data_IF_004651853637
#
_entry.id   IF_004651853637
#
_cell.length_a   1.000
_cell.length_b   1.000
_cell.length_c   1.000
_cell.angle_alpha   90.00
_cell.angle_beta   90.00
_cell.angle_gamma   90.00
#
_symmetry.space_group_name_H-M   'P 1'
#
loop_
_entity.id
_entity.type
_entity.pdbx_description
1 polymer ?
#
# COMPACT_ATOMS: atom_id res chain seq x y z
N UNK A 1 4.99 -15.90 4.23
CA UNK A 1 5.35 -15.67 5.19
C UNK A 1 3.67 -15.66 5.77
N UNK A 2 4.28 -15.74 6.87
CA UNK A 2 2.73 -15.61 7.82
C UNK A 2 2.67 -14.06 8.43
N UNK A 3 1.16 -13.66 8.35
CA UNK A 3 1.50 -12.38 8.55
C UNK A 3 1.61 -11.43 10.01
N UNK A 4 1.61 -12.53 10.93
CA UNK A 4 2.73 -11.69 12.27
C UNK A 4 3.93 -11.54 12.06
N UNK A 5 4.60 -12.65 11.12
CA UNK A 5 5.93 -12.30 10.95
C UNK A 5 6.22 -11.15 10.00
N UNK A 6 5.67 -10.76 8.63
CA UNK A 6 5.77 -9.45 7.69
C UNK A 6 4.84 -8.42 8.71
N UNK A 7 4.50 -8.59 9.60
CA UNK A 7 4.02 -7.09 10.12
C UNK A 7 5.08 -6.44 11.34
N UNK A 8 5.68 -7.57 11.75
CA UNK A 8 7.00 -7.13 12.20
C UNK A 8 8.56 -7.01 11.84
N UNK A 9 8.27 -7.18 10.44
CA UNK A 9 9.18 -7.05 9.65
C UNK A 9 8.98 -5.48 8.71
N UNK A 10 7.86 -5.40 8.53
CA UNK A 10 7.45 -3.84 8.17
C UNK A 10 7.62 -3.13 9.13
N UNK A 11 7.60 -3.23 10.49
CA UNK A 11 7.29 -2.46 11.83
C UNK A 11 8.82 -2.07 11.94
N UNK A 12 9.92 -2.51 11.81
CA UNK A 12 11.24 -2.66 11.63
C UNK A 12 12.01 -1.84 11.19
N UNK A 13 11.47 -1.58 9.71
CA UNK A 13 11.85 -1.04 8.06
C UNK A 13 10.88 0.50 8.53
N UNK A 14 9.70 0.74 9.04
CA UNK A 14 9.07 2.13 9.67
C UNK A 14 10.00 2.48 10.92
N UNK A 15 9.80 1.65 11.84
CA UNK A 15 10.81 2.57 13.02
C UNK A 15 12.30 2.80 13.03
N UNK A 16 13.24 2.39 11.75
CA UNK A 16 14.31 2.62 11.67
C UNK A 16 13.81 4.26 10.65
N UNK A 17 12.61 4.40 9.91
CA UNK A 17 12.63 5.64 9.35
C UNK A 17 12.05 6.46 10.37
N UNK A 18 11.16 6.34 10.99
CA UNK A 18 10.12 7.15 12.14
C UNK A 18 11.67 7.79 13.50
N UNK A 19 11.64 6.67 13.60
CA UNK A 19 13.48 7.44 14.49
C UNK A 19 14.59 8.11 14.21
N UNK A 20 14.50 7.41 12.72
CA UNK A 20 15.56 8.69 11.69
C UNK A 20 15.23 10.27 11.64
N UNK A 21 13.84 10.29 12.26
CA UNK A 21 13.58 11.52 12.03
C UNK A 21 12.88 11.85 10.58
N UNK A 22 12.00 10.86 9.80
CA UNK A 22 10.74 11.06 8.97
C UNK A 22 9.73 11.01 9.32
N UNK A 23 8.59 12.05 8.89
CA UNK A 23 8.11 12.23 9.27
C UNK A 23 6.55 12.75 8.65
N UNK A 24 6.92 12.06 6.65
CA UNK A 24 6.01 11.95 6.11
C UNK A 24 6.45 10.76 5.04
N UNK A 25 6.10 9.74 5.02
CA UNK A 25 6.04 8.35 4.47
C UNK A 25 5.18 7.55 4.64
N UNK A 26 4.79 7.33 3.30
CA UNK A 26 3.85 6.88 2.25
C UNK A 26 4.10 5.28 1.69
N UNK A 27 3.87 4.67 2.36
CA UNK A 27 3.48 2.81 1.82
C UNK A 27 2.82 2.58 0.73
N UNK A 28 3.40 1.96 -0.12
CA UNK A 28 2.42 1.60 -1.12
C UNK A 28 2.30 0.48 -1.02
N UNK A 29 0.76 -0.40 -1.53
CA UNK A 29 0.56 -1.44 -1.67
C UNK A 29 0.27 -2.25 -2.47
N UNK A 30 0.63 -2.64 -3.13
CA UNK A 30 0.46 -3.36 -4.87
C UNK A 30 -0.85 -4.75 -4.43
N UNK A 31 -0.13 -5.79 -3.78
CA UNK A 31 -0.59 -6.93 -3.55
C UNK A 31 -1.71 -7.27 -2.22
N UNK A 32 -2.38 -8.08 -2.77
CA UNK A 32 -3.43 -8.07 -1.54
C UNK A 32 -4.48 -7.04 -0.78
N UNK A 33 -5.07 -6.64 -2.34
CA UNK A 33 -6.12 -5.17 -1.85
C UNK A 33 -7.31 -5.03 -3.29
N UNK A 34 -8.26 -5.24 -2.79
CA UNK A 34 -8.97 -5.77 -3.97
C UNK A 34 -10.72 -4.96 -3.62
N UNK A 35 -11.04 -3.76 -4.36
CA UNK A 35 -12.29 -2.93 -4.24
C UNK A 35 -12.43 -2.61 -2.79
N UNK A 36 -11.23 -2.22 -1.72
CA UNK A 36 -11.32 -1.42 -1.11
C UNK A 36 -11.19 -2.44 0.17
N UNK A 37 -11.20 -3.57 -0.13
CA UNK A 37 -10.84 -4.76 1.13
C UNK A 37 -9.29 -4.50 1.30
N UNK A 38 -9.02 -4.87 2.56
CA UNK A 38 -7.95 -4.97 3.25
C UNK A 38 -7.81 -6.30 3.54
N UNK A 39 -6.84 -7.02 2.51
CA UNK A 39 -6.72 -8.39 2.90
C UNK A 39 -5.18 -8.72 4.13
N UNK A 40 -5.13 -9.65 4.38
CA UNK A 40 -4.41 -9.67 5.78
C UNK A 40 -2.96 -9.37 5.90
N UNK A 41 -2.17 -9.48 4.51
CA UNK A 41 -0.99 -8.87 4.31
C UNK A 41 -1.08 -6.88 4.66
N UNK A 42 -1.81 -6.45 4.00
CA UNK A 42 -2.47 -4.97 3.91
C UNK A 42 -2.59 -4.48 5.38
N UNK A 43 -3.73 -5.23 6.04
CA UNK A 43 -3.66 -5.30 7.32
C UNK A 43 -2.61 -5.28 8.64
N UNK A 44 -1.49 -5.74 8.29
CA UNK A 44 -0.29 -6.41 8.99
C UNK A 44 0.12 -5.00 8.59
N UNK A 45 0.48 -4.35 7.20
CA UNK A 45 0.88 -3.37 7.22
C UNK A 45 0.59 -1.92 7.98
N UNK A 46 -0.63 -1.69 7.84
CA UNK A 46 -1.61 -0.95 8.83
C UNK A 46 -1.18 -0.71 10.19
N UNK A 47 -1.22 -1.71 10.51
CA UNK A 47 -1.53 -2.15 11.84
C UNK A 47 0.25 -1.78 12.40
N UNK A 48 0.81 -2.41 11.98
CA UNK A 48 2.40 -2.47 11.71
C UNK A 48 2.80 -0.46 12.14
N UNK A 49 2.34 0.36 10.97
CA UNK A 49 2.02 1.62 11.04
C UNK A 49 1.75 2.09 11.98
N UNK A 50 0.23 2.08 12.47
CA UNK A 50 -0.46 2.51 13.81
C UNK A 50 0.29 2.32 15.04
N UNK A 51 0.49 0.65 15.17
CA UNK A 51 1.55 0.27 16.28
C UNK A 51 2.72 1.25 16.68
N UNK A 52 3.29 1.11 15.91
CA UNK A 52 4.77 1.64 15.92
C UNK A 52 4.44 3.21 16.33
N UNK A 53 3.45 4.45 15.70
CA UNK A 53 3.13 5.53 15.95
C UNK A 53 3.15 5.73 17.30
N UNK A 54 2.10 4.62 17.85
CA UNK A 54 1.74 4.63 19.31
C UNK A 54 2.74 4.71 20.01
N UNK A 55 3.78 3.47 19.82
CA UNK A 55 5.08 3.16 20.64
C UNK A 55 5.88 4.53 20.38
N UNK A 56 6.42 5.16 19.31
CA UNK A 56 6.95 6.12 19.47
C UNK A 56 6.79 7.48 20.35
N UNK A 57 5.05 8.02 19.86
CA UNK A 57 4.68 9.13 20.96
C UNK A 57 4.53 8.10 22.68
N UNK A 58 4.25 7.09 23.00
CA UNK A 58 4.76 6.94 24.38
C UNK A 58 5.92 6.74 25.10
N UNK A 59 7.46 6.59 23.74
CA UNK A 59 9.07 6.88 24.03
C UNK A 59 9.03 8.19 24.36
N UNK A 60 8.54 9.13 23.41
CA UNK A 60 8.81 10.60 23.46
C UNK A 60 7.92 11.37 24.27
N UNK A 61 6.61 10.99 24.53
CA UNK A 61 5.84 11.68 25.90
C UNK A 61 5.29 11.36 27.23
N UNK A 62 5.86 10.15 26.74
CA UNK A 62 5.94 9.13 28.23
C UNK A 62 4.79 8.22 28.29
N UNK A 63 5.04 7.57 29.38
CA UNK A 63 3.25 6.48 29.85
C UNK A 63 2.49 7.19 29.83
N UNK A 64 0.97 6.50 28.72
CA UNK A 64 -0.21 7.55 29.25
C UNK A 64 -0.14 8.74 28.91
N UNK A 65 0.68 8.99 27.87
CA UNK A 65 0.52 9.93 27.44
C UNK A 65 -1.09 10.53 26.34
N UNK A 66 -1.43 10.03 26.24
CA UNK A 66 -2.95 10.08 24.81
C UNK A 66 -4.02 10.37 26.59
N UNK A 67 -3.61 10.29 27.74
CA UNK A 67 -4.81 10.51 28.92
C UNK A 67 -3.74 11.87 29.89
N UNK A 68 -2.77 12.20 29.60
CA UNK A 68 -2.59 13.49 29.91
C UNK A 68 -2.92 14.58 29.60
N UNK A 69 -3.64 15.46 30.79
CA UNK A 69 -4.08 17.14 30.33
C UNK A 69 -3.58 17.82 29.33
N UNK A 70 -2.30 17.85 29.84
CA UNK A 70 -1.39 18.29 28.26
C UNK A 70 -1.43 18.34 27.12
N UNK A 71 -2.14 17.12 26.53
CA UNK A 71 -2.40 16.72 25.16
C UNK A 71 -4.34 16.77 25.16
N UNK A 72 -4.85 17.66 25.96
CA UNK A 72 -6.50 17.88 26.00
C UNK A 72 -6.43 18.98 24.66
N UNK A 73 -5.54 19.25 23.76
CA UNK A 73 -6.15 20.08 22.65
C UNK A 73 -5.42 19.39 21.88
N UNK A 74 -5.14 17.92 21.88
CA UNK A 74 -4.74 16.85 20.73
C UNK A 74 -5.51 17.13 19.78
N UNK A 75 -6.58 16.48 20.01
CA UNK A 75 -8.02 16.44 19.07
C UNK A 75 -8.65 17.42 18.19
N UNK A 76 -8.34 18.73 18.93
CA UNK A 76 -8.71 20.18 18.30
C UNK A 76 -7.83 20.68 17.43
N UNK A 77 -6.28 19.96 17.44
CA UNK A 77 -5.61 20.37 16.53
C UNK A 77 -4.95 19.15 15.22
N UNK A 78 -5.90 18.11 15.49
CA UNK A 78 -5.68 17.08 14.23
C UNK A 78 -5.97 16.87 13.03
N UNK A 79 -6.51 18.31 12.36
CA UNK A 79 -6.58 18.62 11.28
C UNK A 79 -5.45 19.67 11.10
N UNK A 80 -4.76 20.43 11.92
CA UNK A 80 -3.81 21.33 11.76
C UNK A 80 -2.06 20.65 11.93
N UNK A 81 -1.50 21.15 11.24
CA UNK A 81 0.21 20.80 11.20
C UNK A 81 0.87 19.18 11.46
N UNK A 82 1.92 19.17 12.63
CA UNK A 82 2.08 17.99 12.19
C UNK A 82 1.77 16.82 12.94
N UNK A 83 0.66 16.47 12.71
CA UNK A 83 -0.44 15.48 13.10
C UNK A 83 0.11 13.75 12.85
N UNK A 84 0.79 12.70 13.76
CA UNK A 84 1.05 11.72 14.16
C UNK A 84 0.62 10.99 13.31
N UNK A 85 -1.08 10.98 12.74
CA UNK A 85 -1.66 9.98 12.54
C UNK A 85 -1.84 9.88 10.78
N UNK A 86 -0.91 11.20 10.36
CA UNK A 86 -0.35 11.08 8.81
C UNK A 86 1.06 10.83 8.64
N UNK A 87 2.07 10.67 9.41
CA UNK A 87 3.49 10.63 9.52
C UNK A 87 3.47 9.63 8.86
N UNK A 88 3.02 8.23 8.93
CA UNK A 88 3.08 6.96 8.11
C UNK A 88 1.51 7.04 7.56
N UNK A 89 1.67 7.08 6.24
CA UNK A 89 0.35 6.53 4.85
C UNK A 89 0.79 4.89 4.31
N UNK A 90 -0.46 4.39 4.38
CA UNK A 90 -0.50 3.15 3.95
C UNK A 90 -1.06 3.37 2.57
N UNK A 91 -1.28 3.37 1.45
CA UNK A 91 -1.86 3.59 0.18
C UNK A 91 -1.84 2.46 -0.86
N UNK A 92 -2.73 1.55 -0.96
CA UNK A 92 -2.81 1.13 -2.37
C UNK A 92 -2.36 1.41 -3.67
N UNK A 93 -1.84 0.90 -4.64
CA UNK A 93 -0.76 1.42 -5.49
C UNK A 93 -2.01 1.98 -6.83
N UNK A 94 -3.48 1.27 -6.47
CA UNK A 94 -4.34 1.64 -7.29
C UNK A 94 -5.63 0.91 -7.08
N UNK A 95 -6.44 2.28 -6.57
CA UNK A 95 -7.43 2.44 -6.27
C UNK A 95 -8.86 1.93 -6.56
N UNK A 96 -9.42 1.76 -6.00
CA UNK A 96 -10.93 1.07 -6.46
C UNK A 96 -11.65 2.32 -7.70
N UNK A 97 -11.55 3.31 -8.12
CA UNK A 97 -11.72 4.45 -8.98
C UNK A 97 -10.70 3.47 -10.13
N UNK A 98 -9.47 3.42 -9.79
CA UNK A 98 -8.42 2.88 -11.62
C UNK A 98 -8.90 1.26 -11.42
N UNK A 99 -9.16 0.70 -10.09
CA UNK A 99 -9.76 -0.66 -10.66
C UNK A 99 -10.65 -0.69 -11.97
N UNK A 100 -11.87 0.11 -11.09
CA UNK A 100 -13.18 -0.33 -11.87
C UNK A 100 -13.12 0.87 -13.22
N UNK A 101 -12.10 1.45 -13.54
CA UNK A 101 -11.82 2.05 -14.96
C UNK A 101 -10.99 1.10 -15.93
N UNK A 102 -10.23 0.14 -15.63
CA UNK A 102 -9.28 -0.67 -15.96
C UNK A 102 -9.77 -2.19 -15.92
N UNK A 103 -10.04 -2.57 -14.66
CA UNK A 103 -10.05 -4.14 -14.59
C UNK A 103 -9.02 -4.17 -13.27
N UNK A 104 -8.67 -5.49 -12.74
CA UNK A 104 -8.14 -6.05 -12.15
C UNK A 104 -8.02 -7.41 -11.65
N UNK A 105 -7.08 -8.46 -11.67
CA UNK A 105 -6.81 -9.79 -11.89
C UNK A 105 -5.88 -10.59 -10.80
N UNK A 106 -5.88 -11.78 -10.58
CA UNK A 106 -4.64 -12.23 -10.50
C UNK A 106 -3.97 -13.09 -11.53
N UNK A 107 -2.68 -12.73 -11.70
CA UNK A 107 -2.03 -12.88 -12.99
C UNK A 107 -2.39 -13.22 -14.47
N UNK A 108 -3.70 -12.09 -14.52
CA UNK A 108 -4.43 -12.47 -15.71
C UNK A 108 -4.03 -11.23 -16.41
N UNK A 109 -5.21 -11.19 -17.59
CA UNK A 109 -5.55 -9.86 -18.46
C UNK A 109 -4.64 -8.68 -17.87
N UNK A 110 -5.00 -8.61 -16.75
CA UNK A 110 -4.61 -6.86 -15.96
C UNK A 110 -3.10 -6.85 -15.60
N UNK A 111 -2.62 -7.63 -14.69
CA UNK A 111 -1.76 -7.96 -13.79
C UNK A 111 -0.36 -7.84 -14.89
N UNK A 112 -0.65 -9.00 -16.29
CA UNK A 112 0.34 -9.33 -16.98
C UNK A 112 0.40 -7.91 -18.02
N UNK A 113 -0.83 -7.58 -18.09
CA UNK A 113 -0.82 -6.02 -18.67
C UNK A 113 0.24 -4.77 -18.19
N UNK A 114 -0.32 -4.86 -16.87
CA UNK A 114 0.85 -4.01 -15.91
C UNK A 114 2.43 -4.14 -16.15
N UNK A 115 2.62 -5.61 -16.13
CA UNK A 115 4.48 -5.80 -16.29
C UNK A 115 4.34 -6.12 -17.30
N UNK A 116 3.70 -5.89 -18.34
CA UNK A 116 4.40 -5.76 -19.87
C UNK A 116 5.08 -4.74 -20.04
N UNK A 117 4.11 -3.57 -19.54
CA UNK A 117 4.25 -1.74 -19.86
C UNK A 117 5.67 -1.28 -18.66
N UNK A 118 5.78 -2.11 -17.44
CA UNK A 118 7.12 -1.75 -17.25
C UNK A 118 8.16 -2.55 -17.13
N UNK A 119 8.11 -4.36 -17.60
CA UNK A 119 8.93 -4.50 -17.57
C UNK A 119 8.82 -5.71 -18.79
N UNK A 120 8.39 -5.71 -20.22
CA UNK A 120 7.84 -6.51 -21.29
C UNK A 120 8.88 -7.70 -21.26
N UNK A 121 9.88 -8.30 -20.99
CA UNK A 121 10.40 -9.01 -21.61
C UNK A 121 10.22 -10.17 -20.37
N UNK A 122 9.64 -9.43 -18.81
CA UNK A 122 9.31 -10.97 -18.11
C UNK A 122 7.60 -11.51 -18.43
N UNK A 123 7.15 -10.74 -19.93
CA UNK A 123 5.59 -11.24 -19.76
C UNK A 123 6.08 -12.40 -20.92
N UNK A 124 5.74 -13.65 -20.90
CA UNK A 124 6.50 -14.93 -21.72
C UNK A 124 5.01 -15.69 -21.87
N UNK A 125 4.11 -14.98 -22.62
CA UNK A 125 2.87 -15.62 -23.50
C UNK A 125 2.87 -16.78 -23.55
N UNK A 126 4.03 -17.64 -24.19
CA UNK A 126 3.91 -18.91 -25.01
C UNK A 126 4.08 -19.71 -23.63
N UNK A 127 4.36 -19.68 -22.78
CA UNK A 127 3.93 -20.30 -21.69
C UNK A 127 2.66 -20.34 -20.75
N UNK A 128 2.10 -19.18 -21.56
CA UNK A 128 0.50 -19.81 -21.13
C UNK A 128 -0.45 -21.11 -20.96
N UNK A 129 0.34 -21.45 -22.03
CA UNK A 129 -0.43 -23.39 -22.35
C UNK A 129 0.53 -24.57 -21.31
N UNK A 130 1.34 -23.79 -20.55
CA UNK A 130 1.90 -24.85 -19.84
C UNK A 130 1.17 -25.28 -18.41
N UNK A 131 -0.03 -24.71 -18.17
CA UNK A 131 -1.24 -24.43 -17.33
C UNK A 131 -2.49 -24.08 -17.66
N UNK A 132 -3.48 -24.90 -16.74
CA UNK A 132 -4.55 -24.75 -16.77
C UNK A 132 -5.07 -24.04 -16.08
N UNK A 133 -4.59 -23.52 -14.74
CA UNK A 133 -5.31 -23.00 -13.75
C UNK A 133 -5.64 -21.38 -14.10
N UNK A 134 -6.92 -21.74 -13.59
CA UNK A 134 -8.53 -20.46 -14.26
C UNK A 134 -7.86 -19.31 -14.54
N UNK A 135 -6.66 -18.80 -13.72
CA UNK A 135 -6.98 -17.03 -13.14
C UNK A 135 -5.37 -16.73 -13.82
N UNK A 136 -5.15 -17.31 -15.08
CA UNK A 136 -3.73 -17.17 -15.88
C UNK A 136 -4.49 -17.18 -17.54
N UNK A 137 -5.65 -17.57 -17.61
CA UNK A 137 -5.95 -18.31 -19.05
C UNK A 137 -6.28 -16.87 -19.29
N UNK A 138 -6.63 -15.85 -19.15
CA UNK A 138 -7.02 -14.32 -19.68
C UNK A 138 -5.92 -13.41 -20.09
N UNK A 139 -4.70 -13.82 -19.76
CA UNK A 139 -3.29 -13.21 -19.70
C UNK A 139 -2.96 -13.29 -21.02
N UNK A 140 -3.24 -13.83 -21.57
CA UNK A 140 -3.14 -13.89 -23.49
C UNK A 140 -4.14 -12.87 -24.23
N UNK A 141 -4.90 -12.09 -23.47
CA UNK A 141 -5.42 -10.88 -23.56
C UNK A 141 -4.58 -9.72 -23.34
N UNK A 142 -3.56 -9.68 -22.53
CA UNK A 142 -2.60 -8.70 -21.84
C UNK A 142 -2.11 -7.85 -23.38
N UNK A 143 -2.10 -6.49 -22.58
CA UNK A 143 -0.90 -5.68 -23.88
C UNK A 143 -0.58 -4.27 -22.75
N UNK A 144 1.01 -4.11 -23.59
CA UNK A 144 1.45 -3.06 -23.37
C UNK A 144 0.52 -1.87 -22.92
N UNK A 145 0.02 -1.31 -23.77
CA UNK A 145 -0.88 -0.34 -24.30
C UNK A 145 -2.04 0.00 -23.16
N UNK A 146 -2.40 -1.55 -22.67
CA UNK A 146 -3.85 -1.80 -21.31
C UNK A 146 -2.97 -0.95 -20.57
N UNK A 147 -1.24 -2.06 -20.04
CA UNK A 147 -0.57 -1.40 -18.92
C UNK A 147 -0.65 -0.38 -18.51
N UNK A 148 0.11 0.32 -19.99
CA UNK A 148 0.50 1.95 -19.67
C UNK A 148 -0.76 2.74 -19.50
N UNK A 149 -1.57 2.27 -20.07
CA UNK A 149 -2.95 3.32 -19.42
C UNK A 149 -3.13 3.20 -18.14
N UNK A 150 -3.20 1.40 -17.40
CA UNK A 150 -3.26 1.24 -16.00
C UNK A 150 -2.46 2.14 -15.00
N UNK A 151 -1.04 2.17 -15.74
CA UNK A 151 -0.02 2.77 -14.56
C UNK A 151 -0.06 4.34 -15.00
N UNK A 152 -0.71 4.95 -15.66
CA UNK A 152 -1.08 6.43 -15.99
C UNK A 152 -2.12 6.62 -14.75
N UNK A 153 -2.75 6.25 -14.94
CA UNK A 153 -4.09 6.02 -14.12
C UNK A 153 -3.72 5.84 -12.37
N UNK A 154 -2.92 5.48 -11.95
CA UNK A 154 -2.40 5.25 -11.18
C UNK A 154 -1.56 6.07 -10.08
N UNK A 155 -0.68 6.62 -11.57
CA UNK A 155 0.47 7.47 -11.21
C UNK A 155 -0.17 8.68 -11.10
N UNK A 156 -2.06 8.90 -11.75
CA UNK A 156 -2.24 10.37 -11.28
C UNK A 156 -3.40 10.69 -10.13
N UNK A 157 -3.69 9.08 -9.44
CA UNK A 157 -4.57 8.83 -8.25
C UNK A 157 -3.18 9.42 -7.48
N UNK A 158 -2.09 8.76 -7.11
CA UNK A 158 -1.44 8.69 -5.97
C UNK A 158 -0.86 10.01 -5.87
N UNK A 159 -0.44 11.04 -7.43
CA UNK A 159 0.02 12.52 -7.01
C UNK A 159 -1.34 13.03 -6.43
N UNK A 160 -2.39 12.74 -6.29
CA UNK A 160 -3.50 13.67 -5.45
C UNK A 160 -3.54 13.26 -4.01
N UNK A 161 -2.91 11.71 -3.95
CA UNK A 161 -3.36 11.56 -2.42
C UNK A 161 -1.89 11.80 -1.75
N UNK A 162 -0.52 11.53 -2.21
CA UNK A 162 0.97 12.14 -1.63
C UNK A 162 1.06 13.43 -1.38
N UNK A 163 1.34 13.61 -0.25
CA UNK A 163 1.37 15.36 -0.33
C UNK A 163 2.93 15.33 0.37
#
# INVERSE_FOLDING_TARGET
MEASVFEEYIKMILKSLLYGGWRNIYMLIHHQYEQENLLPMTLSCMKAAKTLTFEFLEDTRGKGWWGDNKNKEFYEKLDQGDNPWNWITVLPCMSKEVQNQTGYDHAGKYECSILAALYPETVIKDRIKDSDEWFIQDATESSVEMGEKMVKLCLEDLKKKIK
#
